data_IF_777072498594
#
_entry.id   IF_777072498594
#
_cell.length_a   1.000
_cell.length_b   1.000
_cell.length_c   1.000
_cell.angle_alpha   90.00
_cell.angle_beta   90.00
_cell.angle_gamma   90.00
#
_symmetry.space_group_name_H-M   'P 1'
#
loop_
_entity.id
_entity.type
_entity.pdbx_description
1 polymer ?
#
# COMPACT_ATOMS: atom_id res chain seq x y z
N UNK A 1 -3.43 -17.29 -6.44
CA UNK A 1 -2.64 -16.31 -5.87
C UNK A 1 -1.49 -15.98 -5.53
N UNK A 2 -0.56 -15.70 -5.81
CA UNK A 2 0.97 -15.48 -5.64
C UNK A 2 1.48 -14.72 -3.86
N UNK A 3 1.70 -15.00 -3.45
CA UNK A 3 2.62 -14.14 -2.09
C UNK A 3 3.54 -14.33 -2.49
N UNK A 4 4.43 -12.74 -2.57
CA UNK A 4 5.81 -12.57 -2.36
C UNK A 4 6.29 -11.51 -1.46
N UNK A 5 7.06 -12.11 -0.30
CA UNK A 5 7.61 -11.90 1.00
C UNK A 5 8.79 -11.37 0.74
N UNK A 6 8.94 -10.48 0.55
CA UNK A 6 10.32 -9.51 0.35
C UNK A 6 11.28 -9.12 1.53
N UNK A 7 12.00 -9.82 2.04
CA UNK A 7 13.30 -9.43 3.44
C UNK A 7 14.21 -8.57 2.83
N UNK A 8 14.01 -7.11 3.46
CA UNK A 8 14.74 -5.98 3.41
C UNK A 8 16.30 -6.51 3.90
N UNK A 9 17.75 -6.53 3.63
CA UNK A 9 18.24 -6.50 4.50
C UNK A 9 18.59 -7.96 5.21
N UNK A 10 18.58 -9.38 4.14
CA UNK A 10 18.56 -10.13 4.52
C UNK A 10 19.66 -10.75 5.52
N UNK A 11 21.03 -9.89 5.05
CA UNK A 11 21.86 -10.23 5.84
C UNK A 11 22.07 -9.75 7.78
N UNK A 12 21.32 -8.74 8.03
CA UNK A 12 20.93 -8.15 9.17
C UNK A 12 19.75 -8.85 9.84
N UNK A 13 19.34 -9.24 8.45
CA UNK A 13 17.50 -9.58 8.91
C UNK A 13 17.26 -11.49 9.03
N UNK A 14 18.75 -11.84 9.49
CA UNK A 14 18.31 -13.73 9.47
C UNK A 14 17.67 -14.45 10.27
N UNK A 15 16.94 -13.93 11.42
CA UNK A 15 15.84 -14.47 12.47
C UNK A 15 14.64 -14.27 11.60
N UNK A 16 14.27 -13.32 10.82
CA UNK A 16 12.75 -12.87 9.65
C UNK A 16 12.92 -13.77 8.87
N UNK A 17 14.33 -13.53 8.13
CA UNK A 17 14.51 -14.32 6.93
C UNK A 17 14.41 -16.35 6.82
N UNK A 18 14.65 -16.33 8.57
CA UNK A 18 14.96 -18.20 8.52
C UNK A 18 12.96 -18.59 9.14
N UNK A 19 12.68 -17.98 9.50
CA UNK A 19 11.02 -17.28 10.10
C UNK A 19 10.16 -17.59 8.76
N UNK A 20 10.59 -16.74 8.30
CA UNK A 20 9.87 -16.90 6.51
C UNK A 20 9.76 -17.79 5.68
N UNK A 21 11.23 -18.45 5.76
CA UNK A 21 11.60 -19.43 5.38
C UNK A 21 10.90 -20.64 5.41
N UNK A 22 10.70 -20.80 7.24
CA UNK A 22 10.29 -21.99 7.84
C UNK A 22 8.42 -22.04 7.46
N UNK A 23 7.87 -21.15 7.74
CA UNK A 23 6.58 -20.59 7.23
C UNK A 23 6.38 -21.26 5.86
N UNK A 24 7.16 -20.80 4.91
CA UNK A 24 7.00 -21.03 3.41
C UNK A 24 6.79 -22.73 3.02
N UNK A 25 7.26 -23.15 4.15
CA UNK A 25 8.15 -24.48 4.06
C UNK A 25 6.49 -24.97 4.63
N UNK A 26 5.71 -24.89 5.11
CA UNK A 26 4.54 -25.31 6.09
C UNK A 26 3.60 -25.04 5.40
N UNK A 27 3.29 -23.62 4.69
CA UNK A 27 2.70 -23.16 4.17
C UNK A 27 2.16 -23.71 2.60
N UNK A 28 3.08 -24.15 2.14
CA UNK A 28 3.21 -24.90 0.85
C UNK A 28 2.75 -26.75 1.21
N UNK A 29 3.32 -26.53 2.48
CA UNK A 29 2.42 -28.71 2.43
C UNK A 29 1.11 -28.53 2.19
N UNK A 30 0.15 -27.28 3.27
CA UNK A 30 -0.82 -26.91 3.38
C UNK A 30 -1.63 -26.79 2.67
N UNK A 31 -1.40 -26.07 1.58
CA UNK A 31 -1.74 -25.34 0.65
C UNK A 31 -1.01 -25.13 -0.96
N UNK A 32 -1.21 -26.49 -1.37
CA UNK A 32 -0.51 -27.06 -2.59
C UNK A 32 -1.40 -25.95 -3.82
N UNK A 33 -1.96 -25.65 -3.64
CA UNK A 33 -2.59 -24.61 -4.82
C UNK A 33 -2.50 -23.08 -4.45
N UNK A 34 -1.16 -22.58 -3.67
CA UNK A 34 -1.18 -21.29 -3.36
C UNK A 34 0.85 -21.05 -3.64
N UNK A 35 1.27 -20.26 -4.21
CA UNK A 35 2.70 -20.16 -4.44
C UNK A 35 2.74 -18.63 -3.16
N UNK A 36 3.96 -18.80 -2.47
CA UNK A 36 4.71 -18.34 -1.25
C UNK A 36 5.97 -18.22 -1.62
N UNK A 37 6.71 -16.98 -2.06
CA UNK A 37 7.94 -16.99 -2.55
C UNK A 37 8.42 -16.22 -1.60
N UNK A 38 9.67 -16.15 -0.58
CA UNK A 38 10.37 -15.35 -0.44
C UNK A 38 11.85 -15.22 -0.92
N UNK A 39 11.78 -13.79 -0.85
CA UNK A 39 12.79 -12.88 -1.72
C UNK A 39 13.54 -12.27 -0.93
N UNK A 40 14.72 -12.98 -0.41
CA UNK A 40 15.89 -12.14 -0.09
C UNK A 40 16.45 -11.29 -0.20
N UNK A 41 16.56 -9.71 -0.20
CA UNK A 41 17.02 -8.96 -0.50
C UNK A 41 18.32 -8.66 0.55
N UNK A 42 20.20 -8.99 -0.16
CA UNK A 42 21.07 -8.90 1.11
C UNK A 42 21.07 -7.78 1.65
N UNK A 43 21.16 -7.14 0.94
CA UNK A 43 21.41 -5.34 0.79
C UNK A 43 20.01 -5.03 1.22
N UNK A 44 20.36 -3.72 2.39
CA UNK A 44 18.89 -2.77 2.98
C UNK A 44 19.06 -1.87 1.78
N UNK A 45 17.85 -1.71 0.79
CA UNK A 45 17.45 -0.61 0.42
C UNK A 45 16.26 0.07 0.26
N UNK A 46 15.36 -0.30 1.36
CA UNK A 46 14.02 0.05 2.11
C UNK A 46 12.78 -0.10 1.35
N UNK A 47 11.36 0.79 1.55
CA UNK A 47 10.59 -0.03 1.08
C UNK A 47 10.49 0.24 -0.70
N UNK A 48 10.63 1.24 -1.04
CA UNK A 48 10.73 1.08 -2.96
C UNK A 48 11.42 0.13 -3.14
N UNK A 49 12.72 -0.01 -2.70
CA UNK A 49 13.38 -1.19 -3.25
C UNK A 49 12.48 -2.68 -3.21
N UNK A 50 12.36 -2.62 -1.89
CA UNK A 50 11.55 -3.97 -1.97
C UNK A 50 10.46 -3.80 -2.76
N UNK A 51 9.77 -3.17 -2.82
CA UNK A 51 8.13 -3.19 -3.46
C UNK A 51 8.45 -3.17 -5.17
N UNK A 52 9.70 -2.47 -5.20
CA UNK A 52 9.96 -2.90 -7.15
C UNK A 52 10.71 -4.21 -7.03
N UNK A 53 11.02 -5.07 -6.23
CA UNK A 53 11.88 -6.03 -6.58
C UNK A 53 10.65 -6.70 -6.64
N UNK A 54 9.08 -7.00 -5.69
CA UNK A 54 8.88 -7.72 -5.70
C UNK A 54 7.65 -7.65 -7.10
N UNK A 55 8.02 -6.55 -7.31
CA UNK A 55 7.02 -6.17 -8.62
C UNK A 55 7.62 -6.95 -9.99
N UNK A 56 9.12 -6.88 -9.67
CA UNK A 56 9.92 -7.72 -11.16
C UNK A 56 9.71 -8.89 -11.09
N UNK A 57 9.56 -10.03 -10.20
CA UNK A 57 9.15 -10.75 -10.13
C UNK A 57 7.87 -11.53 -9.99
N UNK A 58 7.31 -10.69 -9.58
CA UNK A 58 5.44 -11.15 -10.01
C UNK A 58 4.99 -11.84 -11.26
N UNK A 59 4.08 -12.65 -11.21
CA UNK A 59 3.60 -13.21 -12.14
C UNK A 59 1.67 -12.25 -12.33
N UNK A 60 1.38 -12.58 -11.24
CA UNK A 60 -0.18 -11.73 -11.56
C UNK A 60 -0.40 -10.09 -12.26
N UNK A 61 -1.27 -10.50 -13.05
CA UNK A 61 -1.89 -8.83 -13.81
C UNK A 61 -2.01 -7.79 -12.43
N UNK A 62 -2.64 -8.40 -11.15
CA UNK A 62 -2.97 -7.42 -10.71
C UNK A 62 -1.73 -7.20 -9.06
N UNK A 63 -1.65 -6.70 -8.71
CA UNK A 63 -0.56 -6.08 -7.71
C UNK A 63 -0.77 -5.68 -6.21
N UNK A 64 -0.72 -6.10 -5.71
CA UNK A 64 -1.49 -5.93 -3.61
C UNK A 64 0.01 -5.51 -3.54
N UNK A 65 0.20 -4.10 -2.97
CA UNK A 65 1.08 -4.04 -2.49
C UNK A 65 0.56 -3.43 -0.73
N UNK A 66 1.25 -4.49 0.03
CA UNK A 66 0.80 -4.69 1.46
C UNK A 66 1.59 -4.52 2.69
N UNK A 67 1.70 -3.85 3.73
CA UNK A 67 2.35 -3.63 4.83
C UNK A 67 2.37 -5.40 5.55
N UNK A 68 3.71 -5.47 5.85
CA UNK A 68 3.71 -6.78 6.65
C UNK A 68 3.03 -6.50 7.92
N UNK A 69 3.07 -5.58 8.89
CA UNK A 69 2.52 -5.53 9.88
C UNK A 69 0.68 -5.26 9.82
N UNK A 70 0.14 -4.96 8.90
CA UNK A 70 -1.30 -5.04 8.40
C UNK A 70 -1.89 -6.18 8.39
N UNK A 71 -2.82 -6.52 8.93
CA UNK A 71 -3.89 -7.50 8.94
C UNK A 71 -4.71 -7.54 8.34
N UNK A 72 -5.29 -8.23 7.35
CA UNK A 72 -6.68 -7.89 6.37
C UNK A 72 -7.84 -9.20 6.81
N UNK A 73 -8.77 -8.85 6.57
CA UNK A 73 -9.97 -9.36 6.72
C UNK A 73 -10.04 -10.69 5.21
N UNK A 74 -10.43 -11.96 5.46
CA UNK A 74 -10.45 -13.00 4.57
C UNK A 74 -10.46 -13.26 3.49
N UNK A 75 -11.72 -12.16 2.76
CA UNK A 75 -12.16 -11.58 1.98
C UNK A 75 -12.18 -10.32 0.66
N UNK A 76 -11.03 -10.17 1.90
CA UNK A 76 -10.07 -8.52 1.04
C UNK A 76 -9.41 -8.22 -0.44
N UNK A 77 -8.92 -9.82 -0.80
CA UNK A 77 -8.51 -9.68 -2.12
C UNK A 77 -9.78 -9.79 -3.10
N UNK A 78 -10.73 -10.93 -2.27
CA UNK A 78 -12.21 -10.72 -3.45
C UNK A 78 -12.71 -9.37 -3.54
N UNK A 79 -13.04 -8.69 -2.48
CA UNK A 79 -13.08 -7.48 -2.51
C UNK A 79 -12.90 -6.49 -3.67
N UNK A 80 -11.51 -6.35 -3.29
CA UNK A 80 -10.52 -5.65 -4.44
C UNK A 80 -10.41 -5.87 -5.59
N UNK A 81 -10.50 -7.73 -5.70
CA UNK A 81 -10.11 -7.91 -7.54
C UNK A 81 -11.96 -7.88 -8.59
N UNK A 82 -12.43 -7.97 -7.65
CA UNK A 82 -13.85 -7.38 -8.24
C UNK A 82 -14.19 -6.22 -9.22
N UNK A 83 -13.42 -5.42 -8.47
CA UNK A 83 -13.18 -3.95 -9.86
C UNK A 83 -12.39 -4.46 -10.76
N UNK A 84 -11.73 -4.86 -10.76
CA UNK A 84 -10.85 -4.69 -11.53
C UNK A 84 -10.93 -6.08 -12.89
N UNK A 85 -12.29 -6.14 -13.23
CA UNK A 85 -13.09 -6.66 -14.28
C UNK A 85 -13.80 -5.64 -15.09
N UNK A 86 -13.79 -4.44 -14.53
CA UNK A 86 -13.67 -2.98 -15.32
C UNK A 86 -12.01 -2.82 -15.94
N UNK A 87 -12.23 -2.95 -17.54
CA UNK A 87 -10.53 -2.43 -17.52
C UNK A 87 -10.52 -1.42 -17.70
N UNK A 88 -11.25 -0.10 -17.43
CA UNK A 88 -10.70 1.13 -17.13
C UNK A 88 -10.36 1.34 -15.77
N UNK A 89 -10.63 0.29 -14.33
CA UNK A 89 -9.99 0.59 -13.01
C UNK A 89 -8.89 -0.13 -13.52
N UNK A 90 -7.89 1.28 -13.18
CA UNK A 90 -6.36 0.87 -12.97
C UNK A 90 -5.37 0.76 -11.56
N UNK A 91 -6.39 1.20 -10.61
CA UNK A 91 -6.21 0.64 -9.47
C UNK A 91 -7.25 0.90 -8.35
N UNK A 92 -6.88 0.68 -7.49
CA UNK A 92 -8.40 0.21 -5.97
C UNK A 92 -7.04 0.56 -4.57
N UNK A 93 -7.76 1.15 -4.01
CA UNK A 93 -7.19 1.47 -2.18
C UNK A 93 -8.46 0.85 -1.58
N UNK A 94 -7.83 0.00 -0.84
CA UNK A 94 -8.74 -0.45 0.38
C UNK A 94 -8.73 1.06 1.56
N UNK A 95 -9.74 0.23 2.81
CA UNK A 95 -9.93 0.95 3.60
C UNK A 95 -8.63 0.75 5.06
N UNK A 96 -8.67 1.65 6.14
CA UNK A 96 -7.61 0.76 7.02
C UNK A 96 -8.05 1.17 8.32
N UNK A 97 -8.57 0.72 9.10
CA UNK A 97 -8.50 1.09 10.43
C UNK A 97 -7.58 0.58 11.20
N UNK A 98 -7.78 1.47 12.59
CA UNK A 98 -6.71 1.09 13.49
C UNK A 98 -7.02 0.06 14.57
N UNK A 99 -6.45 -1.07 14.37
CA UNK A 99 -6.54 -2.28 15.23
C UNK A 99 -6.03 -2.49 17.24
N UNK A 100 -5.28 -1.29 17.47
CA UNK A 100 -4.90 -1.34 18.91
C UNK A 100 -5.72 -0.06 19.40
N UNK A 101 -7.09 0.63 18.65
CA UNK A 101 -7.54 1.74 19.19
C UNK A 101 -7.80 1.56 20.47
N UNK A 102 -8.20 0.49 21.34
CA UNK A 102 -8.77 0.63 22.55
C UNK A 102 -7.60 0.49 23.64
N UNK A 103 -6.13 0.64 23.39
CA UNK A 103 -5.15 0.56 24.16
C UNK A 103 -4.62 1.93 24.55
N UNK A 104 -5.23 3.04 23.77
CA UNK A 104 -5.08 4.59 24.77
C UNK A 104 -6.32 5.19 23.74
N UNK A 105 -6.50 6.41 24.87
CA UNK A 105 -7.25 7.73 23.82
C UNK A 105 -6.49 8.33 22.70
N UNK A 106 -5.48 8.76 22.70
CA UNK A 106 -4.74 8.86 21.51
C UNK A 106 -5.05 7.71 20.14
N UNK A 107 -4.87 6.24 20.41
CA UNK A 107 -5.09 5.43 19.49
C UNK A 107 -6.71 5.56 18.98
N UNK A 108 -7.62 5.51 19.65
CA UNK A 108 -8.90 6.01 19.74
C UNK A 108 -9.42 7.19 18.98
N UNK A 109 -8.83 8.10 18.98
CA UNK A 109 -9.02 9.32 18.75
C UNK A 109 -8.21 9.33 16.74
N UNK A 110 -7.14 8.97 16.95
CA UNK A 110 -6.84 8.23 15.22
C UNK A 110 -7.73 7.42 14.68
N UNK A 111 -7.93 6.22 14.88
CA UNK A 111 -9.19 4.98 14.93
C UNK A 111 -10.67 6.15 14.03
N UNK A 112 -11.11 7.27 14.88
CA UNK A 112 -11.62 8.12 14.63
C UNK A 112 -11.75 9.00 12.77
N UNK A 113 -10.20 9.54 13.16
CA UNK A 113 -9.70 10.10 12.23
C UNK A 113 -10.06 8.92 11.05
N UNK A 114 -9.29 8.39 11.19
CA UNK A 114 -8.76 7.38 9.89
C UNK A 114 -10.44 7.07 9.27
N UNK A 115 -11.50 6.81 10.04
CA UNK A 115 -12.53 6.63 9.61
C UNK A 115 -13.33 7.80 8.86
N UNK A 116 -12.82 9.24 9.52
CA UNK A 116 -13.38 10.10 8.80
C UNK A 116 -12.74 10.55 7.49
N UNK A 117 -11.40 10.55 7.78
CA UNK A 117 -10.53 11.04 6.97
C UNK A 117 -10.31 10.04 5.64
N UNK A 118 -10.15 8.68 6.05
CA UNK A 118 -10.00 7.33 4.73
C UNK A 118 -11.05 6.72 4.34
N UNK A 119 -12.24 6.95 5.47
CA UNK A 119 -13.23 5.88 4.45
C UNK A 119 -14.28 6.97 3.68
N UNK A 120 -14.89 7.71 4.85
CA UNK A 120 -15.95 8.56 4.58
C UNK A 120 -15.59 9.21 3.37
N UNK A 121 -14.40 10.09 3.43
CA UNK A 121 -13.82 11.07 2.64
C UNK A 121 -13.64 10.17 1.03
N UNK A 122 -12.73 8.93 1.51
CA UNK A 122 -12.37 8.35 -0.04
C UNK A 122 -13.59 7.74 -0.83
N UNK A 123 -14.44 7.51 -0.07
CA UNK A 123 -16.13 7.04 -0.67
C UNK A 123 -16.30 8.15 -1.28
N UNK A 124 -16.55 9.47 -1.30
CA UNK A 124 -17.06 10.63 -1.78
C UNK A 124 -16.20 10.72 -3.17
N UNK A 125 -14.53 10.91 -2.40
CA UNK A 125 -13.94 11.12 -3.72
C UNK A 125 -13.90 10.02 -4.63
N UNK A 126 -14.17 8.75 -4.53
CA UNK A 126 -13.86 8.11 -5.48
C UNK A 126 -14.83 8.06 -6.82
N UNK A 127 -16.35 8.20 -6.02
CA UNK A 127 -17.31 8.11 -7.22
C UNK A 127 -17.18 9.41 -8.08
N UNK A 128 -16.38 10.45 -7.71
CA UNK A 128 -15.54 11.92 -8.54
C UNK A 128 -14.14 11.57 -9.58
N UNK A 129 -13.85 10.65 -9.33
CA UNK A 129 -12.27 9.24 -9.75
C UNK A 129 -11.72 10.56 -9.41
N UNK A 130 -11.70 11.30 -7.85
CA UNK A 130 -10.59 11.91 -7.50
C UNK A 130 -9.85 11.28 -6.52
N UNK A 131 -9.82 10.36 -6.28
CA UNK A 131 -9.46 9.70 -4.87
C UNK A 131 -7.79 9.92 -4.88
N UNK A 132 -7.67 10.82 -3.65
CA UNK A 132 -6.68 11.34 -2.88
C UNK A 132 -5.29 10.98 -2.99
N UNK A 133 -5.29 9.72 -2.59
CA UNK A 133 -4.13 8.79 -1.87
C UNK A 133 -4.46 7.66 -2.04
N UNK A 134 -3.70 6.87 -2.95
CA UNK A 134 -3.78 5.27 -2.71
C UNK A 134 -2.86 4.43 -1.65
N UNK A 135 -3.06 4.27 -0.23
CA UNK A 135 -2.29 3.93 0.87
C UNK A 135 -1.44 3.26 0.45
N UNK A 136 0.04 3.33 0.91
CA UNK A 136 0.99 2.63 0.58
C UNK A 136 0.92 1.66 1.51
N UNK A 137 0.20 1.08 2.31
CA UNK A 137 -0.30 0.13 3.78
C UNK A 137 -1.26 -0.90 2.62
N UNK A 138 -2.22 -0.39 2.02
CA UNK A 138 -2.97 -1.26 1.23
C UNK A 138 -3.13 -0.39 -0.29
N UNK A 139 -2.61 -0.64 -1.40
CA UNK A 139 -2.67 -0.94 -2.47
C UNK A 139 -2.92 -1.72 -3.40
N UNK A 140 -3.80 -1.59 -4.30
CA UNK A 140 -4.07 -2.59 -5.50
C UNK A 140 -4.17 -2.06 -6.73
N UNK A 141 -3.02 -2.59 -7.82
CA UNK A 141 -2.60 -2.06 -9.07
C UNK A 141 -2.75 -3.12 -10.02
N UNK A 142 -3.22 -2.22 -11.95
CA UNK A 142 -2.61 -3.04 -12.52
C UNK A 142 -1.84 -3.16 -12.64
N UNK A 143 -0.93 -4.52 -13.02
CA UNK A 143 0.29 -4.57 -13.45
C UNK A 143 0.98 -3.52 -14.46
N UNK A 144 0.58 -3.82 -15.73
CA UNK A 144 0.80 -3.25 -17.15
C UNK A 144 0.48 -1.74 -16.37
N UNK A 145 -0.07 -1.33 -15.92
CA UNK A 145 -0.30 0.89 -15.50
C UNK A 145 1.01 0.38 -14.07
N UNK A 146 1.28 -0.25 -13.35
CA UNK A 146 2.71 0.37 -12.83
C UNK A 146 3.67 -0.17 -13.56
N UNK A 147 3.92 -1.05 -14.54
CA UNK A 147 5.34 -1.06 -15.38
C UNK A 147 5.22 0.47 -16.26
N UNK A 148 4.05 1.02 -17.03
CA UNK A 148 4.26 1.91 -17.74
C UNK A 148 4.76 3.15 -16.77
N UNK A 149 4.33 3.44 -15.58
CA UNK A 149 4.88 4.18 -14.64
C UNK A 149 6.09 3.89 -14.11
N UNK A 150 6.36 2.58 -14.22
CA UNK A 150 8.27 2.71 -14.13
C UNK A 150 8.17 2.07 -12.47
N UNK A 151 6.60 1.41 -11.78
CA UNK A 151 6.62 1.23 -10.10
C UNK A 151 7.07 2.52 -9.17
N UNK A 152 7.25 1.91 -8.08
CA UNK A 152 7.24 3.04 -7.07
C UNK A 152 8.41 3.87 -7.47
N UNK A 153 8.11 5.45 -7.35
CA UNK A 153 9.62 6.09 -7.11
C UNK A 153 10.94 6.39 -6.10
N UNK A 154 11.87 6.54 -6.28
CA UNK A 154 12.68 6.81 -4.92
C UNK A 154 12.46 8.25 -4.14
N UNK A 155 12.23 7.82 -2.94
CA UNK A 155 12.30 9.69 -2.42
C UNK A 155 11.06 8.69 -0.99
N UNK A 156 10.68 9.88 0.03
CA UNK A 156 9.43 10.00 0.62
C UNK A 156 7.89 9.84 -0.06
N UNK A 157 7.40 9.23 0.71
CA UNK A 157 5.88 9.31 0.28
C UNK A 157 5.71 8.66 -0.90
N UNK A 158 6.29 7.37 -0.97
CA UNK A 158 6.07 7.04 -2.52
C UNK A 158 4.90 6.31 -2.76
N UNK A 159 3.88 6.52 -1.96
CA UNK A 159 2.60 6.18 -2.25
C UNK A 159 1.61 7.23 -2.79
N UNK A 160 2.00 8.75 -2.42
CA UNK A 160 1.47 9.93 -2.46
C UNK A 160 1.96 9.85 -4.13
N UNK A 161 3.69 9.76 -4.09
CA UNK A 161 4.14 10.02 -5.07
C UNK A 161 3.21 9.22 -6.52
N UNK A 162 3.06 8.08 -6.23
CA UNK A 162 2.52 7.12 -7.13
C UNK A 162 1.30 7.47 -7.45
N UNK A 163 0.67 7.96 -6.34
CA UNK A 163 -0.91 8.35 -6.45
C UNK A 163 -1.05 9.52 -7.26
N UNK A 164 0.19 10.54 -7.25
CA UNK A 164 0.09 11.77 -8.08
C UNK A 164 0.44 11.11 -10.02
N UNK A 165 1.18 10.35 -10.04
CA UNK A 165 1.40 9.56 -11.30
C UNK A 165 0.53 9.16 -11.88
N UNK A 166 -0.10 8.35 -10.82
CA UNK A 166 -1.45 7.22 -11.54
C UNK A 166 -2.43 8.53 -12.19
N UNK A 167 -2.97 9.71 -11.62
CA UNK A 167 -3.92 10.43 -11.54
C UNK A 167 -3.41 11.37 -12.57
N UNK A 168 -2.38 11.53 -13.07
CA UNK A 168 -1.93 12.63 -14.21
C UNK A 168 -2.05 11.53 -15.82
N UNK A 169 -1.85 9.55 -15.20
CA UNK A 169 -1.99 8.66 -16.31
C UNK A 169 -3.90 8.58 -16.77
N UNK A 170 -3.87 8.50 -15.51
CA UNK A 170 -5.60 8.25 -15.70
C UNK A 170 -6.38 9.03 -16.48
N UNK A 171 -6.27 10.59 -15.66
CA UNK A 171 -6.73 11.54 -16.25
C UNK A 171 -6.76 11.87 -18.05
N UNK A 172 -5.39 11.32 -18.34
CA UNK A 172 -4.98 10.95 -20.07
C UNK A 172 -5.38 10.07 -20.95
N UNK A 173 -5.91 9.26 -20.06
CA UNK A 173 -6.27 8.02 -20.49
C UNK A 173 -7.43 7.36 -20.36
N UNK A 174 -8.42 8.22 -19.35
CA UNK A 174 -9.56 8.03 -19.24
C UNK A 174 -10.73 6.90 -18.07
N UNK A 175 -9.29 6.23 -17.48
CA UNK A 175 -8.70 5.60 -16.24
C UNK A 175 -9.57 5.94 -15.31
N UNK A 176 -9.80 4.69 -14.23
CA UNK A 176 -10.70 4.95 -12.62
C UNK A 176 -9.41 4.53 -11.62
N UNK A 177 -9.46 5.29 -10.71
CA UNK A 177 -9.28 5.10 -9.45
C UNK A 177 -10.40 4.58 -8.65
N UNK A 178 -10.32 3.30 -8.25
CA UNK A 178 -11.71 3.41 -7.29
C UNK A 178 -11.29 3.07 -5.55
N UNK A 179 -12.23 3.33 -5.00
CA UNK A 179 -11.99 3.02 -3.31
C UNK A 179 -13.22 2.23 -2.66
N UNK A 180 -12.61 1.22 -2.39
CA UNK A 180 -13.24 -0.26 -1.58
C UNK A 180 -13.44 -0.16 0.04
N UNK A 181 -14.59 0.29 0.38
CA UNK A 181 -14.58 0.37 1.93
C UNK A 181 -14.73 -0.73 2.64
N UNK A 182 -14.76 -1.64 1.72
CA UNK A 182 -15.49 -3.16 2.10
C UNK A 182 -14.47 -3.97 2.32
N UNK A 183 -12.83 -3.56 1.57
CA UNK A 183 -11.33 -4.03 1.87
C UNK A 183 -10.95 -4.06 2.66
N UNK A 184 -10.90 -4.51 4.25
CA UNK A 184 -10.34 -3.31 5.34
C UNK A 184 -8.89 -3.72 5.88
N UNK A 185 -8.39 -3.21 5.94
CA UNK A 185 -6.78 -3.48 6.40
C UNK A 185 -6.62 -2.83 8.23
N UNK A 186 -5.99 -3.61 8.92
CA UNK A 186 -5.82 -3.25 10.02
C UNK A 186 -4.42 -2.77 10.86
N UNK A 187 -4.02 -1.66 10.58
CA UNK A 187 -2.61 -1.03 11.47
C UNK A 187 -2.83 -0.77 12.41
N UNK A 188 -1.46 -0.70 13.00
CA UNK A 188 -1.56 -0.06 15.06
C UNK A 188 -0.94 1.20 14.69
N UNK A 189 -1.50 2.18 15.40
CA UNK A 189 -1.53 3.60 15.47
C UNK A 189 -0.59 3.52 16.51
N UNK A 190 0.10 4.63 16.56
CA UNK A 190 0.97 5.25 17.99
C UNK A 190 -0.29 5.56 18.95
N UNK A 191 0.45 4.85 20.34
CA UNK A 191 -0.57 4.75 21.76
C UNK A 191 -0.05 5.76 22.01
N UNK A 192 0.82 7.01 22.32
CA UNK A 192 1.56 7.82 22.97
C UNK A 192 1.23 9.95 22.14
N UNK A 193 0.86 10.39 23.05
CA UNK A 193 1.13 11.47 22.20
C UNK A 193 2.38 12.17 21.75
N UNK A 194 3.42 11.70 21.91
CA UNK A 194 4.95 12.05 21.02
C UNK A 194 4.86 11.24 19.79
N UNK A 195 4.58 10.44 19.91
CA UNK A 195 4.76 9.20 18.95
C UNK A 195 3.45 9.39 17.51
N UNK A 196 2.19 9.92 17.91
CA UNK A 196 1.32 10.58 17.09
C UNK A 196 2.37 11.65 16.22
N UNK A 197 2.76 12.64 17.23
CA UNK A 197 2.98 14.27 16.51
C UNK A 197 4.17 13.77 15.88
N UNK A 198 5.27 12.59 16.35
CA UNK A 198 6.47 12.37 15.52
C UNK A 198 5.85 11.48 13.55
N UNK A 199 4.80 10.70 13.77
CA UNK A 199 3.96 10.18 12.87
C UNK A 199 3.25 11.28 12.07
N UNK A 200 3.03 12.37 12.31
CA UNK A 200 2.56 13.30 11.81
C UNK A 200 3.52 14.33 11.31
N UNK A 201 4.29 14.65 11.98
CA UNK A 201 5.60 15.24 10.95
C UNK A 201 6.24 14.56 10.38
N UNK A 202 6.71 13.87 9.90
CA UNK A 202 6.95 12.80 8.83
C UNK A 202 5.97 12.55 7.80
N UNK A 203 4.71 12.55 7.87
CA UNK A 203 3.79 12.71 6.96
C UNK A 203 3.44 13.56 6.36
N UNK A 204 3.20 14.76 7.27
CA UNK A 204 3.16 16.46 6.78
C UNK A 204 4.86 16.94 5.88
N UNK A 205 5.84 16.16 6.10
CA UNK A 205 7.23 16.59 5.76
C UNK A 205 7.33 15.99 5.02
N UNK A 206 6.98 14.87 4.65
CA UNK A 206 7.19 13.92 3.18
C UNK A 206 6.31 14.62 2.24
N UNK A 207 4.81 15.34 2.49
CA UNK A 207 3.84 15.60 1.47
C UNK A 207 4.66 16.95 1.32
N UNK A 208 5.05 18.14 2.06
CA UNK A 208 5.74 19.23 1.76
C UNK A 208 6.67 19.05 0.43
N UNK A 209 7.39 18.24 0.89
CA UNK A 209 8.85 17.49 0.00
C UNK A 209 8.24 17.32 -1.02
N UNK A 210 7.49 16.46 -1.32
CA UNK A 210 6.87 16.13 -2.81
C UNK A 210 5.87 17.44 -3.24
N UNK A 211 5.22 17.80 -2.92
CA UNK A 211 4.59 18.89 -3.75
C UNK A 211 5.58 20.14 -4.22
N UNK A 212 6.74 20.12 -3.39
CA UNK A 212 7.28 21.85 -3.08
C UNK A 212 8.58 21.51 -4.25
N UNK A 213 9.18 19.79 -3.94
CA UNK A 213 10.43 19.70 -4.46
C UNK A 213 10.08 18.84 -5.91
N UNK A 214 9.97 18.21 -5.76
CA UNK A 214 9.15 16.86 -6.96
C UNK A 214 8.38 17.03 -8.15
N UNK A 215 7.15 17.35 -7.65
CA UNK A 215 5.90 17.78 -8.29
C UNK A 215 5.90 19.42 -8.44
N UNK A 216 6.50 20.39 -7.95
CA UNK A 216 6.45 21.44 -8.59
C UNK A 216 5.65 22.08 -9.54
N UNK A 217 6.12 21.45 -10.74
CA UNK A 217 5.23 21.79 -11.92
C UNK A 217 3.89 21.21 -12.04
N UNK A 218 3.55 20.38 -11.53
CA UNK A 218 2.11 20.34 -11.01
C UNK A 218 1.13 21.27 -10.95
N UNK A 219 1.29 22.52 -9.96
CA UNK A 219 0.79 23.47 -9.93
C UNK A 219 1.00 24.58 -11.03
N UNK A 220 1.72 24.40 -11.70
CA UNK A 220 2.08 25.50 -12.80
C UNK A 220 1.20 24.95 -14.45
N UNK A 221 -0.12 24.00 -14.51
CA UNK A 221 -0.52 23.57 -15.60
C UNK A 221 -1.48 23.74 -15.26
#
# INVERSE_FOLDING_TARGET
IEIISVIDGAIQNKKTLKAAQDFSREYASKYPNRILRILPKWQRGGRVSSLNAGLSISNGEIIMALDGDTSFNNDMAQQVTKHFVDPLVCAVSGALEVRNAKESLVAELQNIEYRVSIVYSKIGLSEFNVVNNISGAFGVFRKSVLNILGGWGSGTAEDLDLTLRLKQYTRRNKLRLVFEPMAIGLTDAPTTFVGFLMQRLRWDGDLIFLYLYKHKKAFQS
#
